data_IF_131239203560
#
_entry.id   IF_131239203560
#
_cell.length_a   1.000
_cell.length_b   1.000
_cell.length_c   1.000
_cell.angle_alpha   90.00
_cell.angle_beta   90.00
_cell.angle_gamma   90.00
#
_symmetry.space_group_name_H-M   'P 1'
#
loop_
_entity.id
_entity.type
_entity.pdbx_description
1 polymer ?
#
# COMPACT_ATOMS: atom_id res chain seq x y z
N UNK A 1 14.70 9.43 -4.86
CA UNK A 1 15.98 8.83 -4.29
C UNK A 1 15.64 7.75 -4.99
N UNK A 2 16.77 6.79 -5.31
CA UNK A 2 16.35 5.45 -5.98
C UNK A 2 17.35 4.18 -4.83
N UNK A 3 16.55 3.33 -4.17
CA UNK A 3 17.71 2.54 -3.55
C UNK A 3 17.34 0.86 -3.67
N UNK A 4 18.44 0.12 -3.67
CA UNK A 4 18.51 -0.89 -4.32
C UNK A 4 19.35 -1.81 -3.21
N UNK A 5 18.50 -2.82 -2.85
CA UNK A 5 19.01 -3.71 -1.71
C UNK A 5 18.84 -4.92 -1.83
N UNK A 6 19.72 -5.57 -1.54
CA UNK A 6 19.70 -7.33 -1.59
C UNK A 6 19.36 -8.10 -0.27
N UNK A 7 17.87 -8.48 -0.50
CA UNK A 7 17.47 -9.53 0.83
C UNK A 7 18.30 -10.85 1.06
N UNK A 8 18.58 -10.89 1.94
CA UNK A 8 19.56 -11.99 2.32
C UNK A 8 18.88 -13.15 3.31
N UNK A 9 17.82 -12.94 3.55
CA UNK A 9 16.40 -13.49 4.67
C UNK A 9 15.07 -12.99 4.65
N UNK A 10 14.55 -13.37 3.40
CA UNK A 10 13.09 -12.67 3.11
C UNK A 10 12.50 -13.13 4.76
N UNK A 11 12.27 -13.94 5.30
CA UNK A 11 11.34 -14.41 6.34
C UNK A 11 11.89 -13.59 7.39
N UNK A 12 12.85 -13.16 7.52
CA UNK A 12 13.41 -12.29 8.73
C UNK A 12 12.93 -10.99 8.65
N UNK A 13 12.66 -10.60 7.65
CA UNK A 13 12.29 -8.95 7.31
C UNK A 13 10.71 -9.14 7.25
N UNK A 14 9.86 -9.95 7.26
CA UNK A 14 8.73 -10.40 7.23
C UNK A 14 8.71 -10.56 8.40
N UNK A 15 9.24 -10.99 9.34
CA UNK A 15 9.08 -11.08 10.74
C UNK A 15 9.56 -9.99 11.38
N UNK A 16 10.05 -9.15 10.63
CA UNK A 16 10.86 -7.97 11.79
C UNK A 16 9.45 -6.86 11.70
N UNK A 17 9.17 -6.91 10.18
CA UNK A 17 7.73 -6.40 10.16
C UNK A 17 6.58 -6.10 10.85
N UNK A 18 6.52 -7.60 11.04
CA UNK A 18 4.94 -7.97 12.07
C UNK A 18 5.66 -7.67 13.42
N UNK A 19 7.14 -7.65 13.89
CA UNK A 19 7.29 -7.69 14.93
C UNK A 19 6.91 -5.29 15.11
N UNK A 20 7.36 -4.91 14.15
CA UNK A 20 6.98 -3.07 14.48
C UNK A 20 5.51 -3.18 14.37
N UNK A 21 4.55 -3.69 13.47
CA UNK A 21 3.43 -3.69 12.94
C UNK A 21 2.69 -4.06 14.79
N UNK A 22 2.81 -5.02 14.81
CA UNK A 22 2.40 -5.56 16.88
C UNK A 22 2.78 -4.54 17.85
N UNK A 23 3.76 -3.80 17.46
CA UNK A 23 4.43 -3.14 18.76
C UNK A 23 3.94 -1.78 18.04
N UNK A 24 3.11 -1.25 17.61
CA UNK A 24 2.24 0.44 17.00
C UNK A 24 1.43 0.01 17.44
N UNK A 25 0.85 1.65 18.70
CA UNK A 25 -0.03 1.14 19.59
C UNK A 25 -0.89 2.24 18.87
N UNK A 26 0.05 3.00 17.49
CA UNK A 26 -1.11 4.45 17.23
C UNK A 26 -2.35 4.02 16.00
N UNK A 27 -1.75 2.22 15.58
CA UNK A 27 -2.45 1.71 14.35
C UNK A 27 -3.45 1.39 14.67
N UNK A 28 -4.81 1.76 14.39
CA UNK A 28 -6.03 1.06 14.43
C UNK A 28 -5.82 -0.44 13.92
N UNK A 29 -6.77 -1.34 14.39
CA UNK A 29 -6.96 -2.46 14.89
C UNK A 29 -7.00 -3.38 13.50
N UNK A 30 -7.94 -2.60 12.44
CA UNK A 30 -8.41 -2.61 11.03
C UNK A 30 -7.55 -2.73 10.02
N UNK A 31 -6.64 -1.67 10.88
CA UNK A 31 -5.38 -0.65 9.83
C UNK A 31 -4.17 -1.94 10.06
N UNK A 32 -4.23 -2.41 11.38
CA UNK A 32 -3.03 -3.73 11.48
C UNK A 32 -3.54 -4.82 10.81
N UNK A 33 -4.28 -5.02 11.03
CA UNK A 33 -4.68 -6.42 10.60
C UNK A 33 -4.27 -6.43 8.93
N UNK A 34 -4.74 -5.34 8.46
CA UNK A 34 -4.34 -4.97 6.81
C UNK A 34 -2.82 -5.06 6.59
N UNK A 35 -1.96 -4.29 7.06
CA UNK A 35 -0.51 -4.25 7.41
C UNK A 35 0.24 -5.72 7.58
N UNK A 36 -0.73 -6.22 8.63
CA UNK A 36 -0.10 -7.96 8.99
C UNK A 36 -0.08 -8.63 7.71
N UNK A 37 -1.04 -8.58 6.85
CA UNK A 37 -1.52 -9.44 5.44
C UNK A 37 -0.70 -9.09 4.30
N UNK A 38 -0.61 -7.37 4.31
CA UNK A 38 0.67 -7.44 3.28
C UNK A 38 1.68 -7.35 2.86
N UNK A 39 2.54 -7.54 4.37
CA UNK A 39 3.23 -7.30 4.54
C UNK A 39 4.15 -9.55 4.66
N UNK A 40 2.95 -10.14 5.10
CA UNK A 40 3.14 -11.92 4.70
C UNK A 40 3.28 -12.18 3.63
N UNK A 41 1.97 -11.42 2.25
CA UNK A 41 2.55 -11.67 1.17
C UNK A 41 3.35 -10.94 0.49
N UNK A 42 3.90 -9.95 0.17
CA UNK A 42 5.15 -9.36 -0.31
C UNK A 42 6.08 -8.82 0.44
N UNK A 43 7.49 -9.61 0.20
CA UNK A 43 8.96 -8.81 0.61
C UNK A 43 8.96 -7.23 0.52
N UNK A 44 8.46 -7.29 -0.55
CA UNK A 44 8.81 -5.48 -0.88
C UNK A 44 7.66 -4.45 0.46
N UNK A 45 6.34 -5.47 0.23
CA UNK A 45 6.20 -4.76 1.58
C UNK A 45 5.94 -4.45 2.93
N UNK A 46 6.52 -5.53 3.27
CA UNK A 46 7.32 -5.47 4.74
C UNK A 46 8.71 -4.71 4.66
N UNK A 47 9.60 -4.72 3.43
CA UNK A 47 10.44 -3.66 3.46
C UNK A 47 10.31 -1.93 3.77
N UNK A 48 9.06 -1.60 2.97
CA UNK A 48 8.39 -0.70 2.95
C UNK A 48 7.75 0.37 4.17
N UNK A 49 7.44 -1.00 5.26
CA UNK A 49 6.86 -0.71 6.27
C UNK A 49 7.93 -0.70 7.38
N UNK A 50 9.11 -1.20 6.87
CA UNK A 50 10.75 -0.99 7.51
C UNK A 50 11.43 0.33 7.30
N UNK A 51 11.03 0.93 6.43
CA UNK A 51 11.79 2.16 5.42
C UNK A 51 11.11 3.06 6.00
N UNK A 52 11.37 4.18 6.73
CA UNK A 52 11.32 5.21 7.13
C UNK A 52 11.86 6.02 6.04
N UNK A 53 11.32 6.78 5.24
CA UNK A 53 11.71 7.96 4.45
C UNK A 53 12.38 9.27 5.14
N UNK A 54 12.03 9.68 6.45
CA UNK A 54 12.65 11.00 6.54
C UNK A 54 13.58 10.69 7.43
N UNK A 55 13.67 9.69 8.17
CA UNK A 55 14.95 9.13 9.00
C UNK A 55 15.75 8.77 8.34
N UNK A 56 15.69 8.42 6.95
CA UNK A 56 17.08 8.25 6.08
C UNK A 56 17.63 9.31 5.14
N UNK A 57 16.48 10.59 5.23
CA UNK A 57 17.09 11.34 4.74
C UNK A 57 18.13 12.63 5.42
N UNK A 58 17.21 12.32 6.73
CA UNK A 58 17.64 13.82 8.19
C UNK A 58 18.82 13.47 8.48
N UNK A 59 19.74 12.59 8.24
CA UNK A 59 21.36 11.99 8.47
C UNK A 59 22.08 12.80 7.68
N UNK A 60 21.54 12.93 6.37
CA UNK A 60 22.67 13.03 5.04
C UNK A 60 23.08 14.69 4.98
N UNK A 61 24.29 15.17 5.55
CA UNK A 61 24.58 16.85 5.20
C UNK A 61 24.61 17.15 4.23
N UNK A 62 23.22 18.69 4.22
CA UNK A 62 23.27 19.61 3.22
C UNK A 62 21.39 19.04 2.23
N UNK A 63 21.25 17.96 3.24
CA UNK A 63 19.70 17.70 2.27
C UNK A 63 18.67 18.48 3.62
N UNK A 64 17.90 19.17 3.11
CA UNK A 64 17.10 20.01 3.90
C UNK A 64 15.96 19.18 3.13
N UNK A 65 14.51 18.89 3.91
CA UNK A 65 13.10 18.25 3.64
C UNK A 65 12.29 20.03 3.29
N UNK A 66 12.44 20.18 2.19
CA UNK A 66 11.81 21.59 1.97
C UNK A 66 10.56 21.88 1.79
N UNK A 67 10.09 20.68 0.99
CA UNK A 67 8.11 20.56 1.26
C UNK A 67 7.78 19.84 0.13
N UNK A 68 6.98 19.10 0.63
CA UNK A 68 5.87 18.03 -0.50
C UNK A 68 4.51 19.16 -0.52
N UNK A 69 4.55 19.50 -1.45
CA UNK A 69 2.82 20.05 -1.60
C UNK A 69 2.23 19.41 -2.37
N UNK A 70 0.89 18.79 -1.57
CA UNK A 70 -0.37 18.18 -2.68
C UNK A 70 -1.44 19.15 -2.66
N UNK A 71 -2.14 19.06 -3.85
CA UNK A 71 -3.11 20.65 -4.07
C UNK A 71 -4.26 19.77 -4.08
N UNK A 72 -5.24 19.15 -3.37
CA UNK A 72 -6.68 18.56 -3.76
C UNK A 72 -7.75 19.92 -4.06
N UNK A 73 -8.54 19.51 -4.77
CA UNK A 73 -10.22 20.13 -5.17
C UNK A 73 -10.94 19.48 -4.59
N UNK A 74 -11.78 19.87 -3.94
CA UNK A 74 -13.14 19.11 -3.96
C UNK A 74 -13.66 19.25 -5.11
N UNK A 75 -14.18 18.23 -6.32
CA UNK A 75 -15.22 17.65 -7.06
C UNK A 75 -16.11 16.75 -6.51
N UNK A 76 -17.27 17.08 -7.30
CA UNK A 76 -18.50 16.04 -7.55
C UNK A 76 -17.87 14.80 -7.79
N UNK A 77 -18.27 13.92 -7.40
CA UNK A 77 -18.01 12.17 -8.34
C UNK A 77 -18.99 12.44 -9.15
N UNK A 78 -18.60 12.39 -10.60
CA UNK A 78 -19.25 11.99 -11.85
C UNK A 78 -18.75 10.89 -12.55
N UNK A 79 -19.25 9.78 -12.12
CA UNK A 79 -18.78 8.50 -13.18
C UNK A 79 -18.76 8.05 -14.70
N UNK A 80 -19.41 9.38 -14.84
CA UNK A 80 -19.68 9.37 -16.69
C UNK A 80 -18.60 10.71 -16.95
N UNK A 81 -17.79 11.08 -16.35
CA UNK A 81 -16.70 11.89 -16.27
C UNK A 81 -15.68 11.62 -17.07
N UNK A 82 -15.27 12.04 -18.87
CA UNK A 82 -14.53 11.54 -19.36
C UNK A 82 -12.83 12.34 -18.54
N UNK A 83 -13.07 12.63 -17.38
CA UNK A 83 -11.57 12.81 -17.41
C UNK A 83 -11.26 11.94 -15.99
N UNK A 84 -12.55 11.45 -15.45
CA UNK A 84 -12.04 10.02 -14.62
C UNK A 84 -12.23 8.53 -15.34
N UNK A 85 -11.92 8.88 -17.00
CA UNK A 85 -11.71 7.07 -17.34
C UNK A 85 -10.91 6.91 -17.34
N UNK A 86 -9.99 5.93 -16.04
CA UNK A 86 -9.19 5.07 -15.96
C UNK A 86 -8.80 4.27 -17.22
N UNK A 87 -8.32 4.50 -18.41
CA UNK A 87 -8.58 3.29 -19.67
C UNK A 87 -8.84 1.74 -18.82
N UNK A 88 -10.19 1.27 -19.24
CA UNK A 88 -10.88 0.59 -19.33
C UNK A 88 -9.96 -1.69 -19.24
N UNK A 89 -8.47 -1.39 -18.88
CA UNK A 89 -7.51 -2.47 -19.00
C UNK A 89 -7.94 -2.95 -17.21
N UNK A 90 -8.09 -2.58 -16.53
CA UNK A 90 -8.17 -3.06 -15.04
C UNK A 90 -8.94 -4.32 -14.02
N UNK A 91 -9.95 -4.50 -14.93
CA UNK A 91 -11.18 -5.28 -14.64
C UNK A 91 -11.81 -6.48 -15.13
N UNK A 92 -10.84 -7.40 -15.48
CA UNK A 92 -10.57 -8.78 -15.61
C UNK A 92 -11.67 -9.61 -14.37
N UNK A 93 -13.09 -9.45 -13.93
CA UNK A 93 -13.95 -9.91 -13.20
C UNK A 93 -13.91 -11.60 -13.75
N UNK A 94 -13.61 -12.26 -13.00
CA UNK A 94 -13.83 -13.85 -13.10
C UNK A 94 -14.57 -14.23 -12.39
N UNK A 95 -16.23 -14.44 -12.29
CA UNK A 95 -16.98 -15.06 -11.36
C UNK A 95 -18.49 -15.50 -12.59
N UNK A 96 -17.77 -16.69 -12.94
CA UNK A 96 -19.06 -18.06 -13.37
C UNK A 96 -19.31 -18.56 -12.43
N UNK A 97 -21.04 -18.93 -12.26
CA UNK A 97 -21.24 -19.76 -11.60
C UNK A 97 -22.20 -19.47 -10.67
N UNK A 98 -23.64 -19.53 -10.84
CA UNK A 98 -24.67 -20.48 -11.01
C UNK A 98 -26.03 -19.96 -11.44
N UNK A 99 -26.73 -20.70 -12.23
CA UNK A 99 -27.96 -20.41 -12.62
C UNK A 99 -28.64 -21.72 -12.74
N UNK A 100 -30.27 -21.16 -12.00
CA UNK A 100 -31.97 -22.13 -11.59
C UNK A 100 -32.41 -21.12 -10.60
N UNK A 101 -33.48 -21.14 -10.83
CA UNK A 101 -34.65 -21.45 -11.77
C UNK A 101 -35.89 -21.10 -11.76
N UNK A 102 -36.73 -20.02 -12.13
CA UNK A 102 -37.83 -19.19 -12.29
C UNK A 102 -38.54 -20.20 -13.59
N UNK A 103 -39.27 -21.34 -13.48
CA UNK A 103 -40.15 -21.66 -14.63
C UNK A 103 -41.41 -22.13 -13.47
N UNK A 104 -42.63 -21.70 -13.79
CA UNK A 104 -43.57 -22.33 -13.80
C UNK A 104 -45.20 -21.77 -12.72
#
# INVERSE_FOLDING_TARGET
MELVVEVGDEEAVTRAALERIAGDSELPADEQAHAESAVTEDTAEALAYLVDPFDLVSEVPGVELVQASWSSEQIDYDPDSPEWDLDDDDVTEDDEEEAAAVAG
#
